data_IF_682070043503
#
_entry.id   IF_682070043503
#
_cell.length_a   1.000
_cell.length_b   1.000
_cell.length_c   1.000
_cell.angle_alpha   90.00
_cell.angle_beta   90.00
_cell.angle_gamma   90.00
#
_symmetry.space_group_name_H-M   'P 1'
#
loop_
_entity.id
_entity.type
_entity.pdbx_description
1 polymer ?
#
# COMPACT_ATOMS: atom_id res chain seq x y z
N UNK A 1 27.42 -14.85 -5.28
CA UNK A 1 26.57 -16.34 -5.43
C UNK A 1 25.33 -15.90 -6.00
N UNK A 2 25.10 -15.97 -7.47
CA UNK A 2 23.98 -15.63 -8.08
C UNK A 2 22.83 -16.57 -7.49
N UNK A 3 21.61 -15.85 -7.55
CA UNK A 3 20.51 -17.37 -7.57
C UNK A 3 19.52 -16.37 -8.16
N UNK A 4 18.38 -17.04 -9.45
CA UNK A 4 17.45 -17.30 -10.33
C UNK A 4 16.30 -17.52 -9.40
N UNK A 5 15.12 -16.50 -9.56
CA UNK A 5 13.77 -17.59 -9.44
C UNK A 5 13.04 -16.06 -10.05
N UNK A 6 12.74 -16.92 -11.25
CA UNK A 6 11.81 -16.35 -12.68
C UNK A 6 13.32 -15.41 -13.18
N UNK A 7 12.64 -13.95 -13.74
CA UNK A 7 13.45 -13.44 -14.27
C UNK A 7 14.13 -12.41 -13.73
N UNK A 8 14.05 -12.10 -12.36
CA UNK A 8 14.80 -11.22 -11.48
C UNK A 8 15.94 -11.90 -10.86
N UNK A 9 16.70 -11.21 -11.36
CA UNK A 9 18.61 -11.60 -10.98
C UNK A 9 18.75 -10.98 -10.00
N UNK A 10 19.21 -11.73 -9.01
CA UNK A 10 19.52 -11.33 -7.79
C UNK A 10 21.16 -11.10 -7.60
N UNK A 11 21.84 -10.09 -7.39
CA UNK A 11 23.36 -9.65 -7.44
C UNK A 11 22.87 -9.50 -6.05
N UNK A 12 23.47 -9.89 -4.99
CA UNK A 12 23.85 -9.20 -4.08
C UNK A 12 24.55 -7.69 -4.13
N UNK A 13 23.29 -7.01 -2.94
CA UNK A 13 22.92 -5.71 -3.13
C UNK A 13 24.65 -5.14 -2.38
N UNK A 14 24.97 -4.23 -2.99
CA UNK A 14 26.31 -3.47 -2.20
C UNK A 14 25.47 -2.13 -1.51
N UNK A 15 25.11 -2.37 -0.33
CA UNK A 15 24.70 -1.76 0.04
C UNK A 15 25.12 -0.15 0.14
N UNK A 16 26.40 0.10 0.48
CA UNK A 16 27.30 1.02 0.54
C UNK A 16 26.50 1.82 -0.72
N UNK A 17 27.13 1.24 -1.95
CA UNK A 17 26.95 1.85 -3.31
C UNK A 17 26.06 2.21 -3.42
N UNK A 18 24.70 2.21 -2.86
CA UNK A 18 23.35 2.51 -3.27
C UNK A 18 22.84 4.22 -3.36
N UNK A 19 21.96 4.64 -3.90
CA UNK A 19 21.19 5.63 -3.72
C UNK A 19 20.84 5.29 -2.19
N UNK A 20 20.55 6.40 -1.17
CA UNK A 20 20.14 6.33 0.14
C UNK A 20 18.85 5.77 -0.21
N UNK A 21 17.61 6.12 -0.96
CA UNK A 21 16.35 5.47 -0.77
C UNK A 21 16.18 3.97 -0.77
N UNK A 22 17.11 3.62 -2.01
CA UNK A 22 17.42 2.13 -2.40
C UNK A 22 18.05 1.57 -1.16
N UNK A 23 18.99 2.22 -0.09
CA UNK A 23 19.56 1.60 1.34
C UNK A 23 18.28 1.55 2.24
N UNK A 24 17.75 2.84 1.95
CA UNK A 24 16.52 2.72 3.12
C UNK A 24 15.32 1.98 2.62
N UNK A 25 15.18 1.46 1.58
CA UNK A 25 14.23 0.54 1.06
C UNK A 25 14.57 -0.75 1.47
N UNK A 26 16.24 -1.22 1.50
CA UNK A 26 16.32 -2.61 1.80
C UNK A 26 16.52 -3.06 3.08
N UNK A 27 16.83 -1.78 4.00
CA UNK A 27 16.65 -1.99 5.61
C UNK A 27 14.47 -2.25 5.66
N UNK A 28 13.97 -1.34 5.00
CA UNK A 28 12.31 -1.33 5.56
C UNK A 28 11.87 -2.57 4.83
N UNK A 29 12.33 -3.12 3.98
CA UNK A 29 11.14 -4.30 3.09
C UNK A 29 12.68 -5.67 2.90
N UNK A 30 13.80 -5.29 2.70
CA UNK A 30 14.77 -6.25 2.23
C UNK A 30 15.26 -6.22 1.07
N UNK A 31 16.04 -6.81 0.52
CA UNK A 31 16.86 -6.84 -0.74
C UNK A 31 16.11 -7.14 -1.73
N UNK A 32 15.64 -8.54 -1.51
CA UNK A 32 14.69 -8.96 -2.85
C UNK A 32 13.58 -8.04 -2.99
N UNK A 33 12.75 -7.36 -2.12
CA UNK A 33 11.04 -6.30 -2.03
C UNK A 33 11.72 -5.17 -2.98
N UNK A 34 12.98 -4.91 -2.59
CA UNK A 34 13.47 -3.63 -3.21
C UNK A 34 14.10 -4.18 -4.72
N UNK A 35 14.47 -5.07 -4.75
CA UNK A 35 15.05 -5.12 -6.17
C UNK A 35 13.79 -5.24 -7.12
N UNK A 36 12.60 -5.98 -6.33
CA UNK A 36 11.39 -5.97 -7.48
C UNK A 36 10.36 -4.67 -7.56
N UNK A 37 10.68 -3.94 -6.59
CA UNK A 37 10.32 -2.38 -7.20
C UNK A 37 11.40 -1.22 -7.98
N UNK A 38 12.53 -1.32 -7.54
CA UNK A 38 13.57 -1.20 -9.09
C UNK A 38 13.09 -1.57 -10.32
N UNK A 39 12.97 -2.80 -10.32
CA UNK A 39 12.88 -3.64 -12.23
C UNK A 39 11.55 -2.73 -12.19
N UNK A 40 10.67 -2.55 -11.25
CA UNK A 40 9.07 -2.00 -12.05
C UNK A 40 8.92 -0.82 -12.18
N UNK A 41 10.28 0.31 -11.07
CA UNK A 41 9.71 1.48 -11.06
C UNK A 41 11.14 2.31 -11.60
N UNK A 42 11.80 1.40 -12.22
CA UNK A 42 13.37 2.66 -12.02
C UNK A 42 12.91 3.54 -13.45
N UNK A 43 13.41 4.87 -13.70
CA UNK A 43 13.15 5.93 -14.29
C UNK A 43 12.00 6.55 -14.22
N UNK A 44 10.81 6.48 -13.00
CA UNK A 44 9.60 7.01 -13.27
C UNK A 44 9.56 7.61 -11.67
N UNK A 45 8.81 8.94 -11.62
CA UNK A 45 8.48 9.25 -10.00
C UNK A 45 7.54 8.69 -9.34
N UNK A 46 7.61 7.79 -8.25
CA UNK A 46 6.91 7.15 -7.54
C UNK A 46 6.09 8.18 -6.53
N UNK A 47 4.77 8.12 -6.50
CA UNK A 47 4.44 9.25 -5.35
C UNK A 47 3.06 8.11 -4.97
N UNK A 48 3.32 7.89 -3.61
CA UNK A 48 2.69 7.32 -2.55
C UNK A 48 1.47 7.69 -1.99
N UNK A 49 0.64 7.77 -2.02
CA UNK A 49 -0.80 8.72 -1.83
C UNK A 49 -0.35 8.25 -0.32
N UNK A 50 -1.11 9.45 0.64
CA UNK A 50 -1.06 9.53 2.09
C UNK A 50 -2.24 8.43 2.81
N UNK A 51 -3.31 7.79 2.04
CA UNK A 51 -4.54 6.73 2.53
C UNK A 51 -3.93 5.35 1.55
N UNK A 52 -4.45 4.61 2.17
CA UNK A 52 -4.13 3.35 1.43
C UNK A 52 -4.85 2.71 0.91
N UNK A 53 -6.37 3.30 1.06
CA UNK A 53 -7.84 2.86 0.54
C UNK A 53 -7.86 3.92 -0.81
N UNK A 54 -8.06 3.75 -1.31
CA UNK A 54 -9.08 4.58 -2.23
C UNK A 54 -10.83 4.44 -2.30
N UNK A 55 -10.86 5.78 -1.94
CA UNK A 55 -12.50 6.33 -1.38
C UNK A 55 -13.38 5.59 -2.22
N UNK A 56 -13.27 5.79 -3.58
CA UNK A 56 -14.16 5.15 -4.64
C UNK A 56 -14.02 3.46 -4.50
N UNK A 57 -12.97 2.51 -4.81
CA UNK A 57 -12.98 1.40 -4.64
C UNK A 57 -13.84 1.35 -2.86
N UNK A 58 -13.54 1.63 -1.97
CA UNK A 58 -13.72 1.81 -0.04
C UNK A 58 -15.36 1.72 -0.10
N UNK A 59 -15.35 2.99 -0.99
CA UNK A 59 -17.45 3.15 -0.89
C UNK A 59 -18.56 1.62 -1.34
N UNK A 60 -17.59 0.74 -2.31
CA UNK A 60 -17.97 -0.30 -2.40
C UNK A 60 -17.79 -1.52 -1.36
N UNK A 61 -16.58 -1.60 -1.16
CA UNK A 61 -16.79 -2.27 0.09
C UNK A 61 -17.42 -2.19 0.80
N UNK A 62 -16.99 -0.76 1.47
CA UNK A 62 -18.24 -0.77 3.02
C UNK A 62 -19.14 -1.24 2.62
N UNK A 63 -20.19 -0.52 1.41
CA UNK A 63 -21.27 -0.90 1.43
C UNK A 63 -22.30 -2.39 1.30
N UNK A 64 -20.57 -3.41 1.16
CA UNK A 64 -20.78 -5.14 1.15
C UNK A 64 -21.35 -5.77 2.75
N UNK A 65 -19.79 -5.02 3.03
CA UNK A 65 -19.43 -5.57 4.42
C UNK A 65 -20.41 -4.63 5.75
N UNK A 66 -20.98 -3.92 5.51
CA UNK A 66 -21.91 -3.24 6.12
C UNK A 66 -22.76 -4.03 6.71
N UNK A 67 -23.04 -4.67 8.10
CA UNK A 67 -23.87 -5.71 8.90
C UNK A 67 -24.97 -4.86 9.76
N UNK A 68 -25.11 -3.31 9.57
CA UNK A 68 -26.08 -2.61 10.46
C UNK A 68 -25.14 -2.03 11.38
N UNK A 69 -23.93 -2.84 12.13
CA UNK A 69 -23.72 -1.84 13.22
C UNK A 69 -21.99 -1.81 13.73
N UNK A 70 -21.71 -2.23 12.40
CA UNK A 70 -19.56 -2.47 12.46
C UNK A 70 -19.37 -1.29 11.60
N UNK A 71 -19.72 -0.01 11.84
CA UNK A 71 -19.23 1.49 11.39
C UNK A 71 -18.08 1.96 11.82
N UNK A 72 -17.80 1.11 13.17
CA UNK A 72 -16.81 1.55 13.75
C UNK A 72 -15.41 0.58 13.12
N UNK A 73 -15.71 -0.49 13.19
CA UNK A 73 -14.84 -1.44 12.67
C UNK A 73 -14.30 -1.09 11.12
N UNK A 74 -15.32 -0.30 10.05
CA UNK A 74 -15.26 -0.02 9.21
C UNK A 74 -14.65 1.08 9.10
N UNK A 75 -14.88 2.31 9.90
CA UNK A 75 -13.72 3.38 9.99
C UNK A 75 -12.24 2.96 10.32
N UNK A 76 -11.85 2.23 11.31
CA UNK A 76 -10.85 1.53 11.45
C UNK A 76 -9.76 0.59 10.11
N UNK A 77 -10.59 0.01 9.76
CA UNK A 77 -10.14 -0.82 8.36
C UNK A 77 -9.25 -0.09 7.55
N UNK A 78 -10.79 0.70 7.35
CA UNK A 78 -10.42 1.63 6.08
C UNK A 78 -9.69 2.71 6.00
N UNK A 79 -9.52 3.21 7.18
CA UNK A 79 -9.00 4.74 7.67
C UNK A 79 -9.88 5.97 7.13
N UNK A 80 -11.06 6.22 7.08
CA UNK A 80 -12.36 7.05 7.37
C UNK A 80 -13.11 7.25 8.44
N UNK A 81 -13.67 8.54 8.34
CA UNK A 81 -14.41 9.12 9.59
C UNK A 81 -15.63 8.41 9.12
N UNK A 82 -16.40 8.25 10.43
CA UNK A 82 -18.28 8.19 10.64
C UNK A 82 -18.25 8.82 9.80
N UNK A 83 -17.91 10.44 9.48
CA UNK A 83 -18.96 10.64 8.40
C UNK A 83 -18.88 10.45 7.12
N UNK A 84 -17.74 9.98 7.08
CA UNK A 84 -17.54 9.62 5.43
C UNK A 84 -17.99 7.87 5.35
N UNK A 85 -17.97 7.07 6.14
CA UNK A 85 -18.24 5.85 6.11
C UNK A 85 -20.29 5.82 6.41
N UNK A 86 -20.41 6.57 7.03
CA UNK A 86 -22.00 7.13 7.17
C UNK A 86 -22.86 7.44 5.60
N UNK A 87 -21.86 8.51 5.05
CA UNK A 87 -22.19 8.62 3.64
C UNK A 87 -22.47 7.36 2.88
N UNK A 88 -21.09 7.00 2.75
CA UNK A 88 -20.84 5.56 1.98
C UNK A 88 -22.11 4.58 2.07
N UNK A 89 -22.66 4.48 3.23
CA UNK A 89 -23.78 3.69 3.12
C UNK A 89 -25.06 3.81 2.77
N UNK A 90 -25.31 5.53 3.00
CA UNK A 90 -25.92 5.93 2.62
C UNK A 90 -27.31 6.64 4.09
N UNK A 91 -26.78 6.34 5.05
CA UNK A 91 -27.42 6.79 7.04
C UNK A 91 -27.13 8.38 6.61
N UNK A 92 -28.19 8.96 6.57
CA UNK A 92 -28.17 10.71 6.88
C UNK A 92 -27.35 10.71 8.60
N UNK A 93 -26.41 11.21 8.92
CA UNK A 93 -26.94 11.07 10.20
C UNK A 93 -27.29 13.04 10.44
N UNK A 94 -28.39 12.96 11.17
CA UNK A 94 -29.39 13.86 11.41
C UNK A 94 -28.35 14.74 12.58
#
# INVERSE_FOLDING_TARGET
MYKFEGEVLYVGVEKENLQDIYGQLVDLIGEEAMLKLFTVYRGQQLTLPMRMYAGDKVAKSVKKQFNGHNIAELMHKYDYSQRWISKAIGQRNN
#
